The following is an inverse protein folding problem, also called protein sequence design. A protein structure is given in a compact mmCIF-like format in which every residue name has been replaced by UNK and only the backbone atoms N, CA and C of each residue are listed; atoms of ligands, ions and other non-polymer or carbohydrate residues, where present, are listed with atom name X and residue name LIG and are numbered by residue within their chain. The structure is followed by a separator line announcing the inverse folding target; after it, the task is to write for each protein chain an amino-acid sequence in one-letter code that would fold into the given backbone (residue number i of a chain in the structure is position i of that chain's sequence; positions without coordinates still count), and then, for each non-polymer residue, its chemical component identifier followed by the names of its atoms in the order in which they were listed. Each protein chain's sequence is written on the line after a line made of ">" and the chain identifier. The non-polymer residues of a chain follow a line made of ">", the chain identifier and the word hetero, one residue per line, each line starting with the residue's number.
data_IF_043140650307
#
_entry.id   IF_043140650307
#
_cell.length_a   1.000
_cell.length_b   1.000
_cell.length_c   1.000
_cell.angle_alpha   90.00
_cell.angle_beta   90.00
_cell.angle_gamma   90.00
#
_symmetry.space_group_name_H-M   'P 1'
#
loop_
_entity.id
_entity.type
_entity.pdbx_description
1 polymer ?
#
# COMPACT_ATOMS: atom_id res chain seq x y z
N UNK A 1 1.86 -12.46 29.47
CA UNK A 1 1.64 -10.98 29.07
C UNK A 1 0.03 -10.87 29.41
N UNK A 2 -0.40 -9.88 30.01
CA UNK A 2 -1.36 -9.49 30.78
C UNK A 2 -1.81 -8.75 29.44
N UNK A 3 -2.97 -9.27 29.11
CA UNK A 3 -3.67 -8.26 28.05
C UNK A 3 -4.16 -7.32 28.02
N UNK A 4 -4.34 -6.02 27.96
CA UNK A 4 -4.90 -4.79 27.87
C UNK A 4 -6.17 -4.59 27.84
N UNK A 5 -7.43 -3.96 28.54
CA UNK A 5 -8.40 -3.61 27.89
C UNK A 5 -8.81 -3.22 26.68
N UNK A 6 -7.99 -2.81 26.10
CA UNK A 6 -8.08 -2.26 24.77
C UNK A 6 -8.08 -3.45 23.72
N UNK A 7 -6.85 -4.20 23.94
CA UNK A 7 -6.43 -5.22 23.01
C UNK A 7 -7.96 -6.59 23.43
N UNK A 8 -8.68 -6.46 24.60
CA UNK A 8 -9.89 -7.48 24.91
C UNK A 8 -11.57 -6.75 24.05
N UNK A 9 -11.35 -5.33 24.08
CA UNK A 9 -12.40 -4.91 23.32
C UNK A 9 -11.73 -5.10 21.93
N UNK A 10 -10.81 -5.18 21.26
CA UNK A 10 -10.21 -5.21 20.34
C UNK A 10 -10.82 -6.32 19.41
N UNK A 11 -10.31 -7.37 20.58
CA UNK A 11 -10.63 -8.98 19.90
C UNK A 11 -11.96 -9.18 20.39
N UNK A 12 -12.75 -8.87 20.96
CA UNK A 12 -14.18 -8.82 20.92
C UNK A 12 -15.01 -8.31 19.79
N UNK A 13 -14.50 -7.30 19.24
CA UNK A 13 -15.21 -6.54 18.50
C UNK A 13 -14.93 -7.03 16.67
N UNK A 14 -13.61 -7.77 16.63
CA UNK A 14 -13.29 -8.52 15.94
C UNK A 14 -14.12 -9.94 15.93
N UNK A 15 -13.96 -10.38 16.89
CA UNK A 15 -14.91 -11.77 16.87
C UNK A 15 -16.44 -11.26 16.53
N UNK A 16 -17.01 -10.48 17.12
CA UNK A 16 -18.17 -9.81 16.44
C UNK A 16 -18.30 -9.39 15.34
N UNK A 17 -17.93 -8.85 14.66
CA UNK A 17 -17.56 -8.88 13.17
C UNK A 17 -17.47 -9.48 12.39
N UNK A 18 -16.47 -10.89 12.82
CA UNK A 18 -16.20 -12.02 12.08
C UNK A 18 -17.80 -12.76 11.91
N UNK A 19 -18.60 -13.10 13.00
CA UNK A 19 -19.70 -13.41 13.23
C UNK A 19 -20.58 -12.64 12.45
N UNK A 20 -20.71 -11.91 12.00
CA UNK A 20 -21.51 -10.98 11.43
C UNK A 20 -21.17 -11.34 9.86
N UNK A 21 -20.10 -11.11 9.91
CA UNK A 21 -19.72 -11.42 8.37
C UNK A 21 -20.17 -12.98 7.85
N UNK A 22 -20.01 -14.07 8.54
CA UNK A 22 -20.29 -15.42 8.75
C UNK A 22 -22.04 -15.60 8.57
N UNK A 23 -22.30 -14.68 9.24
CA UNK A 23 -24.37 -15.01 9.12
C UNK A 23 -24.37 -14.24 7.60
N UNK A 24 -24.02 -12.96 7.77
CA UNK A 24 -24.29 -12.59 6.22
C UNK A 24 -23.91 -13.19 5.15
N UNK A 25 -22.97 -13.78 5.17
CA UNK A 25 -22.47 -14.72 3.81
C UNK A 25 -23.23 -15.67 4.31
N UNK A 26 -23.53 -16.63 4.98
CA UNK A 26 -24.19 -17.75 4.98
C UNK A 26 -25.97 -17.18 4.71
N UNK A 27 -26.54 -15.80 4.87
CA UNK A 27 -27.80 -15.18 4.01
C UNK A 27 -27.79 -15.25 3.19
N UNK A 28 -26.64 -14.69 2.35
CA UNK A 28 -26.62 -13.79 1.36
C UNK A 28 -25.97 -14.98 0.15
N UNK A 29 -24.84 -15.44 0.40
CA UNK A 29 -24.12 -16.74 -0.47
C UNK A 29 -24.80 -18.62 -0.05
N UNK A 30 -25.48 -18.49 0.61
CA UNK A 30 -25.85 -19.80 1.29
C UNK A 30 -24.35 -20.37 1.70
N UNK A 31 -24.37 -21.85 2.25
CA UNK A 31 -23.21 -22.87 3.01
C UNK A 31 -22.26 -23.09 2.20
N UNK A 32 -23.11 -23.55 0.73
CA UNK A 32 -21.80 -23.76 0.22
C UNK A 32 -20.61 -22.82 -0.12
N UNK A 33 -21.00 -21.73 -0.88
CA UNK A 33 -20.36 -20.61 -0.83
C UNK A 33 -19.90 -20.26 0.57
N UNK A 34 -20.11 -19.94 1.59
CA UNK A 34 -19.20 -19.18 2.80
C UNK A 34 -18.39 -20.90 3.18
N UNK A 35 -18.61 -22.11 3.55
CA UNK A 35 -17.36 -22.65 3.40
C UNK A 35 -16.30 -23.20 2.67
N UNK A 36 -16.58 -22.38 1.12
CA UNK A 36 -15.58 -22.32 0.33
C UNK A 36 -14.94 -21.34 0.62
N UNK A 37 -15.40 -20.49 1.06
CA UNK A 37 -14.36 -18.86 1.70
C UNK A 37 -13.79 -19.84 2.89
N UNK A 38 -14.29 -20.11 3.82
CA UNK A 38 -13.56 -20.98 4.94
C UNK A 38 -12.40 -21.66 4.52
N UNK A 39 -12.42 -22.89 3.63
CA UNK A 39 -11.66 -23.43 2.57
C UNK A 39 -10.39 -22.73 2.23
N UNK A 40 -10.74 -21.62 1.38
CA UNK A 40 -9.84 -20.65 0.92
C UNK A 40 -8.43 -20.07 2.28
N UNK A 41 -9.19 -19.70 3.22
CA UNK A 41 -8.30 -19.64 4.47
C UNK A 41 -7.82 -20.18 5.06
N UNK A 42 -8.00 -21.32 4.73
CA UNK A 42 -7.27 -22.69 5.80
C UNK A 42 -6.55 -23.45 4.69
N UNK A 43 -6.68 -23.37 3.76
CA UNK A 43 -6.01 -23.68 2.18
C UNK A 43 -4.38 -23.44 2.99
N UNK A 44 -3.16 -24.36 2.78
CA UNK A 44 -2.39 -24.14 2.20
C UNK A 44 -2.04 -23.81 0.68
N UNK A 45 -1.70 -22.44 0.95
CA UNK A 45 -0.82 -22.55 -1.32
C UNK A 45 0.11 -23.13 -1.52
N UNK A 46 0.40 -23.90 -2.28
CA UNK A 46 1.89 -24.38 -2.48
C UNK A 46 2.50 -23.03 -2.57
N UNK A 47 3.98 -23.04 -2.28
CA UNK A 47 5.09 -21.90 -2.28
C UNK A 47 5.00 -21.23 -3.33
N UNK A 48 5.17 -19.87 -3.74
CA UNK A 48 5.17 -18.64 -5.26
C UNK A 48 6.30 -19.37 -6.12
N UNK A 49 5.80 -19.30 -6.78
CA UNK A 49 6.88 -20.23 -8.42
C UNK A 49 7.79 -18.71 -8.55
N UNK A 50 7.64 -17.60 -8.23
CA UNK A 50 8.59 -16.38 -8.58
C UNK A 50 9.34 -16.37 -7.44
N UNK A 51 10.36 -16.05 -7.89
CA UNK A 51 11.70 -15.54 -6.61
C UNK A 51 10.98 -15.35 -5.54
N UNK A 52 11.66 -15.52 -4.36
CA UNK A 52 11.19 -14.86 -3.26
C UNK A 52 10.72 -13.40 -3.05
N UNK A 53 9.94 -12.24 -2.00
CA UNK A 53 9.61 -11.12 -2.01
C UNK A 53 11.31 -10.17 -1.45
N UNK A 54 11.57 -9.80 -2.09
CA UNK A 54 12.41 -8.43 -1.29
C UNK A 54 12.12 -8.58 0.06
N UNK A 55 12.94 -8.55 0.88
CA UNK A 55 12.35 -8.03 2.15
C UNK A 55 13.61 -6.96 2.74
N UNK A 56 14.08 -5.71 2.57
CA UNK A 56 14.83 -5.67 2.97
C UNK A 56 15.37 -5.82 4.84
N UNK A 57 16.68 -5.84 4.85
CA UNK A 57 17.33 -6.23 6.27
C UNK A 57 17.15 -5.33 7.29
N UNK A 58 16.36 -6.37 8.00
CA UNK A 58 16.04 -5.35 9.64
C UNK A 58 17.47 -5.04 10.70
N UNK A 59 17.97 -3.62 9.79
CA UNK A 59 19.23 -3.39 10.34
C UNK A 59 19.29 -2.16 11.18
N UNK A 60 20.12 -1.93 12.53
CA UNK A 60 19.91 -0.50 12.73
C UNK A 60 20.34 0.52 12.00
N UNK A 61 19.55 1.96 12.26
CA UNK A 61 19.55 2.99 11.23
C UNK A 61 21.01 3.33 11.09
N UNK A 62 21.30 3.33 9.84
CA UNK A 62 22.71 4.58 9.50
C UNK A 62 22.13 5.27 8.14
N UNK A 63 22.39 6.34 7.97
CA UNK A 63 22.60 6.85 6.87
C UNK A 63 22.47 6.77 5.33
N UNK A 64 21.65 6.90 4.32
CA UNK A 64 21.63 6.48 3.23
C UNK A 64 21.36 7.35 2.17
N UNK A 65 21.57 6.82 1.08
CA UNK A 65 20.62 8.03 -0.42
C UNK A 65 19.22 7.00 -0.77
N UNK A 66 18.62 7.85 -1.61
CA UNK A 66 17.31 7.29 -2.04
C UNK A 66 17.14 7.95 -3.42
N UNK A 67 16.34 7.62 -4.33
CA UNK A 67 16.11 8.02 -5.58
C UNK A 67 16.02 9.50 -5.45
N UNK A 68 16.65 10.49 -6.46
CA UNK A 68 16.05 11.86 -6.11
C UNK A 68 16.26 12.24 -8.06
N UNK A 69 15.36 13.39 -8.08
CA UNK A 69 15.33 13.90 -9.62
C UNK A 69 15.14 15.47 -9.41
N UNK A 70 15.33 16.37 -9.98
CA UNK A 70 15.64 17.55 -10.16
C UNK A 70 14.07 17.98 -11.02
N UNK A 71 14.04 16.97 -12.17
CA UNK A 71 13.17 16.56 -12.82
C UNK A 71 12.13 15.51 -13.15
N UNK A 72 11.96 14.89 -12.31
CA UNK A 72 11.14 13.68 -11.50
C UNK A 72 10.27 13.86 -12.63
N UNK A 73 9.59 12.24 -13.59
CA UNK A 73 8.29 11.92 -13.78
C UNK A 73 7.42 11.03 -12.55
N UNK A 74 7.66 11.03 -11.62
CA UNK A 74 6.75 10.55 -10.81
C UNK A 74 7.49 11.11 -9.17
N UNK A 75 6.17 11.84 -8.59
CA UNK A 75 6.70 11.66 -7.12
C UNK A 75 5.92 10.60 -6.35
N UNK A 76 6.68 9.86 -5.19
CA UNK A 76 6.44 9.41 -4.53
C UNK A 76 6.30 9.69 -3.13
N UNK A 77 4.79 9.84 -2.82
CA UNK A 77 4.47 10.62 -1.74
C UNK A 77 4.10 8.89 -0.38
N UNK A 78 5.13 9.25 0.58
CA UNK A 78 4.71 8.62 1.83
C UNK A 78 4.00 9.13 2.68
N UNK A 79 3.03 9.38 3.44
CA UNK A 79 2.51 9.82 4.98
C UNK A 79 2.74 9.45 5.42
N UNK A 80 3.32 9.25 6.37
CA UNK A 80 3.65 8.80 7.84
C UNK A 80 3.29 9.18 9.33
N UNK A 81 3.26 8.59 10.37
CA UNK A 81 2.44 8.30 11.49
C UNK A 81 3.02 8.18 12.49
N UNK A 82 4.48 8.05 12.97
CA UNK A 82 5.38 7.48 13.98
C UNK A 82 5.87 5.82 12.92
N UNK A 83 5.95 4.41 13.85
CA UNK A 83 6.34 3.55 12.93
C UNK A 83 7.97 4.04 11.89
N UNK A 84 8.83 4.50 12.89
CA UNK A 84 9.90 4.97 11.75
C UNK A 84 10.72 3.40 11.10
N UNK A 85 10.61 2.32 12.13
CA UNK A 85 11.00 1.08 11.00
C UNK A 85 10.16 1.01 10.26
N UNK A 86 8.83 0.79 9.86
CA UNK A 86 8.24 0.65 8.39
C UNK A 86 8.32 1.68 7.49
N UNK A 87 8.67 2.78 7.70
CA UNK A 87 9.19 3.67 6.80
C UNK A 87 10.71 3.33 6.61
N UNK A 88 11.79 3.44 7.06
CA UNK A 88 12.93 2.70 6.89
C UNK A 88 12.77 1.48 6.06
N UNK A 89 12.00 0.48 6.51
CA UNK A 89 12.18 -0.65 5.20
C UNK A 89 11.22 -0.18 3.99
N UNK A 90 10.21 0.52 3.99
CA UNK A 90 9.71 1.14 2.61
C UNK A 90 11.03 2.18 1.86
N UNK A 91 11.66 2.60 2.46
CA UNK A 91 13.02 3.80 1.90
C UNK A 91 13.83 2.85 1.26
N UNK A 92 13.86 1.79 2.29
CA UNK A 92 15.53 0.63 2.19
C UNK A 92 15.29 0.24 0.79
N UNK A 93 13.37 -0.25 0.33
CA UNK A 93 13.63 -0.93 -0.84
C UNK A 93 13.32 -0.11 -1.64
N UNK A 94 12.95 1.36 -1.51
CA UNK A 94 13.51 2.20 -2.97
C UNK A 94 14.69 2.51 -3.46
N UNK A 95 16.00 2.41 -2.32
CA UNK A 95 17.59 2.53 -2.22
C UNK A 95 17.69 1.30 -2.87
N UNK A 96 17.29 0.25 -3.05
CA UNK A 96 17.55 -1.13 -3.49
C UNK A 96 17.17 -1.52 -4.64
N UNK A 97 16.26 -1.32 -5.24
CA UNK A 97 15.67 -0.91 -6.13
C UNK A 97 14.95 0.33 -6.85
N UNK A 98 16.05 1.27 -7.38
CA UNK A 98 15.33 2.27 -7.64
C UNK A 98 14.39 2.09 -9.56
N UNK A 99 13.77 2.68 -9.23
CA UNK A 99 12.60 2.54 -10.51
C UNK A 99 13.32 3.51 -11.88
N UNK A 100 13.18 2.61 -12.78
CA UNK A 100 14.00 3.35 -14.12
C UNK A 100 13.35 4.51 -14.18
N UNK A 101 12.12 4.88 -14.07
CA UNK A 101 11.93 6.22 -14.40
C UNK A 101 12.39 6.94 -13.18
N UNK A 102 12.25 8.74 -13.98
CA UNK A 102 13.30 9.47 -12.54
C UNK A 102 11.96 9.64 -11.62
N UNK A 103 12.16 9.79 -10.41
CA UNK A 103 11.59 10.31 -9.79
C UNK A 103 11.78 10.99 -8.54
N UNK A 104 10.86 11.78 -7.56
CA UNK A 104 11.54 12.16 -6.35
C UNK A 104 10.89 11.21 -5.19
N UNK A 105 11.02 11.11 -3.65
CA UNK A 105 10.48 10.49 -2.78
C UNK A 105 10.15 11.78 -1.92
N UNK A 106 8.97 11.82 -1.18
CA UNK A 106 8.36 12.65 -0.09
C UNK A 106 7.83 12.04 0.83
N UNK A 107 8.25 11.94 1.98
CA UNK A 107 8.40 11.47 3.20
C UNK A 107 7.32 13.13 3.81
N UNK A 108 5.59 12.59 4.29
CA UNK A 108 4.93 13.81 4.89
C UNK A 108 4.43 13.08 6.08
N UNK A 109 5.07 13.41 7.45
CA UNK A 109 5.37 13.40 8.87
C UNK A 109 4.48 14.03 9.07
N UNK A 110 3.10 13.43 9.47
CA UNK A 110 1.76 13.66 10.33
C UNK A 110 1.86 13.76 11.81
N UNK A 111 3.14 14.81 12.35
CA UNK A 111 3.28 14.93 13.51
C UNK A 111 4.09 13.63 14.44
N UNK A 112 4.80 13.22 13.71
CA UNK A 112 5.44 11.74 14.39
C UNK A 112 6.32 12.40 15.60
N UNK A 113 5.55 11.39 17.08
CA UNK A 113 6.91 11.04 17.86
C UNK A 113 7.76 10.38 18.30
N UNK A 114 7.76 9.24 17.47
CA UNK A 114 9.15 8.74 17.52
C UNK A 114 10.34 8.90 16.80
N UNK A 115 11.42 8.11 16.34
CA UNK A 115 12.67 8.21 15.70
C UNK A 115 12.16 8.56 14.26
N UNK A 116 10.98 8.57 13.78
CA UNK A 116 10.89 9.32 12.37
C UNK A 116 11.70 10.70 11.94
N UNK A 117 11.34 11.43 12.61
CA UNK A 117 11.72 12.94 12.68
C UNK A 117 13.39 12.83 12.69
N UNK A 118 13.87 12.03 13.73
CA UNK A 118 15.65 12.11 13.55
C UNK A 118 15.92 11.33 12.28
N UNK A 119 15.62 10.41 11.96
CA UNK A 119 16.05 9.36 10.50
C UNK A 119 15.91 9.94 9.16
N UNK A 120 14.46 10.53 9.15
CA UNK A 120 14.37 10.69 7.50
C UNK A 120 15.05 12.20 7.30
N UNK A 121 15.42 13.01 8.50
CA UNK A 121 16.55 14.16 7.98
C UNK A 121 18.03 13.98 7.92
N UNK A 122 18.42 12.52 7.94
CA UNK A 122 19.53 12.08 7.83
C UNK A 122 19.83 10.96 6.13
N UNK A 123 18.37 10.74 5.81
CA UNK A 123 18.17 10.20 4.71
C UNK A 123 18.32 11.19 3.20
N UNK A 124 19.78 11.13 2.43
CA UNK A 124 19.89 11.49 1.71
C UNK A 124 19.22 11.76 0.12
N UNK A 125 18.61 12.97 -0.34
CA UNK A 125 17.87 12.90 -2.07
C UNK A 125 16.23 12.76 -1.30
N UNK A 126 15.91 13.08 0.39
CA UNK A 126 14.94 12.21 0.68
C UNK A 126 13.99 14.04 0.58
N UNK A 127 12.86 14.35 -0.01
CA UNK A 127 12.18 15.12 0.31
C UNK A 127 11.59 15.56 1.95
N UNK A 128 11.74 15.51 2.73
CA UNK A 128 11.25 15.45 3.92
C UNK A 128 10.22 16.50 4.63
N UNK A 129 8.63 16.54 4.60
CA UNK A 129 8.33 17.61 5.13
C UNK A 129 7.48 17.03 6.27
N UNK A 130 7.17 18.27 7.44
CA UNK A 130 6.84 17.62 9.06
C UNK A 130 5.91 18.68 8.68
N UNK A 131 4.59 18.02 9.76
CA UNK A 131 3.16 18.84 9.75
C UNK A 131 3.24 19.33 11.45
N UNK A 132 2.80 20.46 11.42
CA UNK A 132 2.76 20.71 13.00
C UNK A 132 2.19 20.23 14.07
N UNK A 133 1.22 19.41 13.27
CA UNK A 133 0.20 18.43 14.09
C UNK A 133 -0.86 17.47 12.96
N UNK A 134 -1.22 16.50 13.49
CA UNK A 134 -1.64 15.73 13.34
C UNK A 134 -2.92 15.66 12.93
N UNK A 135 -3.37 15.80 11.60
CA UNK A 135 -4.38 15.75 10.43
C UNK A 135 -5.09 14.45 10.20
N UNK A 136 -3.87 13.23 10.85
CA UNK A 136 -4.72 12.45 9.83
C UNK A 136 -4.28 11.90 8.37
N UNK A 137 -4.25 10.81 7.84
CA UNK A 137 -3.89 9.61 7.07
C UNK A 137 -4.20 10.86 5.97
N UNK A 138 -5.40 11.54 5.26
CA UNK A 138 -6.12 12.06 4.29
C UNK A 138 -5.23 13.59 3.94
N UNK A 139 -5.04 14.18 4.91
CA UNK A 139 -4.54 15.53 5.11
C UNK A 139 -2.82 15.61 4.90
N UNK A 140 -2.15 14.23 5.45
CA UNK A 140 -0.85 14.04 4.85
C UNK A 140 -0.58 13.62 3.74
N UNK A 141 -1.40 13.21 2.91
CA UNK A 141 -1.80 12.47 1.55
C UNK A 141 -1.83 14.21 0.62
N UNK A 142 -2.67 14.98 0.59
CA UNK A 142 -3.47 16.29 0.14
C UNK A 142 -1.99 16.91 0.15
N UNK A 143 -1.29 17.35 1.22
CA UNK A 143 -0.31 17.97 1.34
C UNK A 143 0.93 17.79 0.78
N UNK A 144 0.75 16.05 0.51
CA UNK A 144 2.11 15.75 -0.25
C UNK A 144 2.10 15.77 -1.56
N UNK A 145 0.57 16.20 -2.24
CA UNK A 145 0.30 15.78 -3.20
C UNK A 145 0.37 17.69 -3.97
N UNK A 146 0.29 18.55 -2.79
CA UNK A 146 0.88 19.93 -3.43
C UNK A 146 2.11 20.14 -3.27
N UNK A 147 2.90 19.24 -2.59
CA UNK A 147 4.29 19.47 -2.96
C UNK A 147 5.30 18.66 -3.85
N UNK A 148 4.13 17.69 -4.32
CA UNK A 148 4.56 16.91 -5.95
C UNK A 148 5.15 17.86 -7.14
N UNK A 149 6.35 17.29 -7.98
CA UNK A 149 6.39 17.70 -8.87
C UNK A 149 6.30 17.20 -10.08
N UNK A 150 5.86 15.74 -10.02
CA UNK A 150 6.20 14.89 -10.74
C UNK A 150 5.00 14.92 -11.83
N UNK A 151 4.86 14.56 -13.10
CA UNK A 151 3.96 14.29 -14.09
C UNK A 151 2.90 13.33 -13.76
N UNK A 152 3.41 12.74 -12.50
CA UNK A 152 2.39 11.44 -12.23
C UNK A 152 2.82 11.44 -10.14
N UNK A 153 1.51 12.01 -9.68
CA UNK A 153 2.02 11.00 -8.13
C UNK A 153 1.26 10.17 -7.58
N UNK A 154 1.77 9.84 -6.82
CA UNK A 154 2.13 7.88 -6.31
C UNK A 154 2.10 8.22 -5.04
N UNK A 155 0.81 7.56 -4.41
CA UNK A 155 0.52 7.62 -3.10
C UNK A 155 1.20 6.39 -2.75
N UNK A 156 1.76 6.16 -1.93
CA UNK A 156 2.63 4.43 -1.14
C UNK A 156 2.82 4.87 0.34
N UNK A 157 2.07 3.61 0.87
CA UNK A 157 2.09 3.71 2.24
C UNK A 157 3.55 3.53 3.00
N UNK A 158 3.95 3.52 4.28
CA UNK A 158 4.86 3.63 5.21
C UNK A 158 5.18 2.14 5.42
N UNK A 159 4.30 1.06 5.66
CA UNK A 159 4.68 -0.12 6.15
C UNK A 159 4.43 -1.01 4.69
N UNK A 160 5.31 -0.31 3.30
CA UNK A 160 4.72 -1.44 2.13
C UNK A 160 6.23 -1.63 1.85
N UNK A 161 7.08 -2.66 1.30
CA UNK A 161 8.07 -2.98 0.92
C UNK A 161 7.72 -2.89 -0.88
N UNK A 162 7.74 -1.45 -1.44
CA UNK A 162 8.06 -1.78 -3.19
C UNK A 162 8.75 -2.35 -3.56
N UNK A 163 8.14 -3.29 -4.16
CA UNK A 163 9.06 -4.95 -5.40
C UNK A 163 9.98 -4.65 -6.02
N UNK A 164 10.93 -5.08 -7.08
CA UNK A 164 11.19 -4.34 -8.18
C UNK A 164 10.21 -4.26 -9.52
N UNK A 165 10.97 -3.32 -9.81
CA UNK A 165 9.90 -2.76 -11.14
C UNK A 165 8.44 -1.93 -10.86
N UNK A 166 8.11 -2.04 -9.50
CA UNK A 166 6.75 -1.56 -9.44
C UNK A 166 6.57 -0.56 -10.06
N UNK A 167 7.06 0.68 -9.72
CA UNK A 167 6.09 1.79 -10.79
C UNK A 167 6.84 2.01 -11.64
N UNK A 168 7.51 1.75 -12.36
CA UNK A 168 7.39 1.52 -13.88
C UNK A 168 6.36 0.80 -14.60
N UNK A 169 5.51 -0.48 -13.65
CA UNK A 169 4.56 -1.49 -13.77
C UNK A 169 3.30 -0.58 -13.91
N UNK A 170 3.80 0.76 -12.94
CA UNK A 170 2.32 1.82 -12.99
C UNK A 170 2.13 2.01 -14.05
N UNK A 171 3.74 3.37 -14.24
CA UNK A 171 3.61 4.24 -14.91
C UNK A 171 3.33 3.81 -16.54
N UNK A 172 3.68 2.26 -16.61
CA UNK A 172 3.43 1.70 -18.12
C UNK A 172 2.05 1.68 -18.78
N UNK A 173 1.53 0.95 -17.51
CA UNK A 173 -0.08 0.68 -17.51
C UNK A 173 -0.86 2.27 -17.91
N UNK A 174 -0.33 3.33 -17.72
CA UNK A 174 -0.85 5.28 -18.38
C UNK A 174 -0.89 4.48 -20.05
N UNK A 175 0.47 3.97 -20.40
CA UNK A 175 0.80 4.57 -21.85
C UNK A 175 -0.17 2.84 -22.44
N UNK A 176 -0.62 2.08 -22.12
CA UNK A 176 -1.31 1.37 -22.21
C UNK A 176 -2.81 1.18 -22.52
N UNK A 177 -3.20 2.51 -21.61
CA UNK A 177 -4.28 2.64 -21.50
C UNK A 177 -4.70 4.15 -20.84
N UNK A 178 -4.26 4.58 -21.76
CA UNK A 178 -4.32 6.24 -21.60
C UNK A 178 -5.70 7.02 -21.70
N UNK A 179 -7.12 6.26 -21.54
CA UNK A 179 -8.17 6.48 -20.44
C UNK A 179 -7.96 6.44 -18.83
N UNK A 180 -7.27 5.58 -18.68
CA UNK A 180 -7.52 5.57 -16.80
C UNK A 180 -6.76 6.86 -16.42
N UNK A 181 -7.85 7.11 -15.38
CA UNK A 181 -7.72 8.45 -14.47
C UNK A 181 -6.96 7.67 -13.40
N UNK A 182 -6.69 6.95 -12.95
CA UNK A 182 -6.25 6.04 -11.49
C UNK A 182 -5.40 4.43 -11.76
N UNK A 183 -4.43 4.14 -11.29
CA UNK A 183 -4.05 2.74 -11.44
C UNK A 183 -3.34 2.40 -10.08
N UNK A 184 -3.64 1.75 -9.68
CA UNK A 184 -3.31 0.78 -8.51
C UNK A 184 -2.16 -0.55 -8.85
N UNK A 185 -1.85 -0.84 -7.49
CA UNK A 185 -0.19 -2.20 -7.76
C UNK A 185 -1.21 -2.93 -6.95
N UNK A 186 -1.09 -4.42 -7.42
CA UNK A 186 -1.35 -5.60 -6.75
C UNK A 186 -0.88 -5.75 -5.00
N UNK A 187 -1.29 -5.71 -4.31
CA UNK A 187 -0.28 -5.97 -3.12
C UNK A 187 -0.91 -7.50 -2.28
N UNK A 188 0.84 -7.55 -1.96
CA UNK A 188 1.04 -8.70 -1.37
C UNK A 188 1.34 -8.76 0.13
N UNK A 189 0.50 -10.07 0.98
CA UNK A 189 1.40 -10.20 2.45
C UNK A 189 2.99 -10.35 2.06
N UNK A 190 3.47 -10.49 3.51
CA UNK A 190 4.76 -11.38 3.18
C UNK A 190 5.56 -12.21 3.15
N UNK A 191 3.87 -13.01 3.68
CA UNK A 191 3.94 -14.68 3.07
C UNK A 191 3.69 -15.25 1.49
N UNK A 192 3.53 -13.88 0.73
CA UNK A 192 3.56 -14.36 -0.70
C UNK A 192 2.34 -14.24 -1.05
N UNK A 193 0.87 -14.33 -0.30
CA UNK A 193 -0.03 -14.62 -0.26
C UNK A 193 -1.18 -12.97 -1.06
N UNK A 194 -1.76 -13.25 -2.01
CA UNK A 194 -2.51 -11.64 -2.07
C UNK A 194 -3.30 -10.93 -1.40
N UNK A 195 -2.99 -9.66 -0.92
CA UNK A 195 -3.94 -8.95 0.27
C UNK A 195 -4.97 -8.54 -0.90
N UNK A 196 -4.56 -7.85 -2.31
CA UNK A 196 -5.91 -7.11 -3.25
C UNK A 196 -4.87 -7.22 -4.56
N UNK A 197 -6.00 -7.94 -5.53
CA UNK A 197 -6.00 -6.69 -6.58
C UNK A 197 -7.04 -6.07 -6.99
N UNK A 198 -7.04 -5.20 -6.82
CA UNK A 198 -8.40 -4.19 -6.67
C UNK A 198 -9.43 -4.57 -5.80
N UNK A 199 -10.21 -3.27 -5.46
CA UNK A 199 -11.32 -3.73 -4.20
C UNK A 199 -12.59 -3.38 -5.19
N UNK A 200 -13.32 -4.15 -4.91
CA UNK A 200 -15.13 -4.40 -5.20
C UNK A 200 -15.87 -3.83 -4.40
N UNK A 201 -16.82 -3.08 -4.34
CA UNK A 201 -17.65 -2.24 -3.84
C UNK A 201 -19.30 -3.08 -4.04
N UNK A 202 -19.71 -3.61 -2.95
CA UNK A 202 -21.17 -4.23 -3.26
C UNK A 202 -22.15 -2.99 -3.13
N UNK A 203 -23.44 -3.46 -3.68
CA UNK A 203 -25.00 -2.83 -3.81
C UNK A 203 -25.02 -2.14 -2.57
N UNK A 204 -24.97 -2.92 -1.18
CA UNK A 204 -25.19 -3.04 0.56
C UNK A 204 -23.76 -1.68 0.74
N UNK A 205 -22.95 -1.37 -0.12
CA UNK A 205 -22.28 -0.59 0.25
C UNK A 205 -20.65 -1.35 1.05
N UNK A 206 -20.38 -2.70 1.34
CA UNK A 206 -19.35 -3.50 1.76
C UNK A 206 -18.19 -3.07 0.40
N UNK A 207 -17.05 -3.38 1.13
CA UNK A 207 -15.99 -4.00 0.43
C UNK A 207 -15.38 -4.93 0.34
N UNK A 208 -14.56 -5.48 -0.33
CA UNK A 208 -13.54 -6.55 -0.49
C UNK A 208 -12.37 -6.22 -1.54
N UNK A 209 -11.37 -7.12 -1.06
CA UNK A 209 -10.38 -6.66 -2.12
C UNK A 209 -10.24 -8.13 -2.48
N UNK A 210 -9.93 -8.04 -3.49
CA UNK A 210 -10.42 -9.26 -4.81
C UNK A 210 -9.16 -9.72 -4.74
N UNK A 211 -9.12 -11.55 -4.16
CA UNK A 211 -8.60 -12.22 -4.43
C UNK A 211 -7.94 -12.52 -3.04
N UNK A 212 -8.19 -11.32 -1.98
CA UNK A 212 -7.26 -11.80 -0.60
C UNK A 212 -7.50 -13.23 -0.27
N UNK A 213 -6.00 -13.23 0.25
CA UNK A 213 -5.35 -14.34 0.63
C UNK A 213 -5.19 -15.73 -0.40
N UNK A 214 -5.31 -15.62 -1.60
CA UNK A 214 -5.24 -16.87 -2.53
C UNK A 214 -3.76 -16.28 -3.39
N UNK A 215 -3.62 -16.89 -4.37
CA UNK A 215 -2.08 -16.83 -4.58
C UNK A 215 -2.52 -15.81 -5.83
N UNK A 216 -1.37 -14.98 -5.61
CA UNK A 216 -1.36 -13.98 -6.62
C UNK A 216 -0.67 -14.09 -7.95
N UNK A 217 -0.10 -15.51 -7.91
CA UNK A 217 0.02 -15.64 -9.25
C UNK A 217 -1.34 -16.24 -10.49
N UNK A 218 -2.21 -16.73 -9.39
CA UNK A 218 -3.43 -16.90 -10.29
C UNK A 218 -4.01 -16.19 -11.72
N UNK A 219 -3.94 -16.18 -12.79
CA UNK A 219 -3.88 -15.35 -13.70
C UNK A 219 -5.97 -14.42 -13.11
N UNK A 220 -6.48 -14.93 -13.00
CA UNK A 220 -7.54 -13.75 -12.12
C UNK A 220 -7.45 -12.89 -11.81
N UNK A 221 -5.77 -12.77 -10.94
CA UNK A 221 -5.69 -11.51 -10.62
C UNK A 221 -3.94 -10.77 -10.98
N UNK A 222 -3.39 -11.37 -11.49
CA UNK A 222 -2.15 -11.72 -12.21
C UNK A 222 -2.37 -10.41 -13.70
N UNK A 223 -3.33 -10.35 -13.86
CA UNK A 223 -3.71 -9.83 -14.87
C UNK A 223 -4.23 -7.93 -14.50
N UNK A 224 -4.03 -6.95 -15.77
CA UNK A 224 -4.38 -6.03 -15.74
C UNK A 224 -6.17 -5.77 -15.68
N UNK A 225 -6.95 -4.97 -15.07
CA UNK A 225 -8.25 -4.85 -14.55
C UNK A 225 -8.87 -3.85 -14.41
N UNK A 226 -9.64 -3.37 -14.86
CA UNK A 226 -10.87 -2.40 -14.30
C UNK A 226 -11.60 -3.07 -12.88
N UNK A 227 -11.35 -1.81 -11.64
CA UNK A 227 -11.76 -2.28 -10.46
C UNK A 227 -12.41 -0.88 -9.87
N UNK A 228 -13.24 -1.25 -8.59
CA UNK A 228 -14.53 -0.31 -8.26
C UNK A 228 -13.45 0.68 -7.41
N UNK A 229 -12.27 -0.06 -6.82
CA UNK A 229 -11.41 1.06 -6.18
C UNK A 229 -10.41 0.47 -6.10
N UNK A 230 -8.65 1.71 -6.04
CA UNK A 230 -7.59 0.97 -5.62
C UNK A 230 -7.54 1.58 -4.02
N UNK A 231 -6.54 0.73 -3.12
CA UNK A 231 -6.41 1.09 -2.05
C UNK A 231 -5.21 2.15 -2.20
N UNK A 232 -4.90 3.19 -0.87
CA UNK A 232 -4.47 4.25 -1.35
C UNK A 232 -3.16 3.47 -0.54
N UNK A 233 -3.01 2.00 -0.63
CA UNK A 233 -1.44 1.47 0.10
C UNK A 233 -0.17 1.68 -1.40
N UNK A 234 -0.71 1.73 -2.56
CA UNK A 234 -0.08 1.52 -3.18
C UNK A 234 -0.84 2.09 -4.65
N UNK A 235 -1.13 3.47 -5.43
CA UNK A 235 -1.49 4.15 -6.23
C UNK A 235 -0.84 5.39 -7.14
N UNK A 236 -1.24 5.36 -8.24
CA UNK A 236 -0.82 6.30 -8.78
C UNK A 236 -1.67 6.77 -9.72
N UNK A 237 -1.39 8.29 -10.20
CA UNK A 237 -2.55 9.68 -10.49
C UNK A 237 -1.97 10.39 -11.77
N UNK A 238 -2.53 10.83 -12.83
CA UNK A 238 -1.79 11.82 -13.56
C UNK A 238 -2.08 12.91 -12.59
N UNK A 239 -1.25 13.83 -12.45
CA UNK A 239 -1.01 14.92 -11.37
C UNK A 239 -2.12 15.94 -11.75
N UNK A 240 -2.16 16.37 -13.06
CA UNK A 240 -2.63 17.67 -13.96
C UNK A 240 -4.36 16.83 -14.00
N UNK A 241 -4.50 15.51 -13.89
CA UNK A 241 -5.66 14.89 -13.71
C UNK A 241 -6.64 15.24 -12.03
N UNK A 242 -5.35 15.09 -11.05
CA UNK A 242 -5.74 15.23 -9.63
C UNK A 242 -6.20 16.78 -9.28
N UNK A 243 -5.29 17.39 -10.08
CA UNK A 243 -5.41 19.33 -10.00
C UNK A 243 -6.60 19.80 -10.25
N UNK A 244 -7.72 18.88 -11.15
CA UNK A 244 -9.10 19.66 -12.10
C UNK A 244 -10.09 18.60 -10.80
N UNK A 245 -10.04 17.91 -9.48
CA UNK A 245 -10.87 17.27 -9.06
C UNK A 245 -11.17 17.76 -7.67
#
# INVERSE_FOLDING_TARGET
>A
MSMSPADARYHLARIVGLIRRGLASLHTRGWRATLQRVGVHLRRQPPPRREPLFVPADTPFAPFAVPASDEPVASIIIPVYNHARHTLACLRALSAHPPAAACEILVIDDGSGDQTGDWMAQVEGLRYHRRAENGGFIAACNDGLRLARGQYAVLLNNDTVPQPGWLDALLHTFARVPEAGLVGAQLLYSDGRLQESGGIVFDDGSCWSYGRFESAEDPRYASLRDTDYCSGAALAVPRALFEEL
#
